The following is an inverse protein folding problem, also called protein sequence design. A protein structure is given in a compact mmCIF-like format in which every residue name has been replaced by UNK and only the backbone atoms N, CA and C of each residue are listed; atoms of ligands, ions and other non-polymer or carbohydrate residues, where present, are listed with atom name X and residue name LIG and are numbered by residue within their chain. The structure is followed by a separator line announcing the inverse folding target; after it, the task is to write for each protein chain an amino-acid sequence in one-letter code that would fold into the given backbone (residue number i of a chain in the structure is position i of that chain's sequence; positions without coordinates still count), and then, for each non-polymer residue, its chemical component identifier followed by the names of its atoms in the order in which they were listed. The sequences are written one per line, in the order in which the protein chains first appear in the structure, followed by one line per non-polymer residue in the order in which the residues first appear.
data_IF_233224230181
#
_entry.id   IF_233224230181
#
_cell.length_a   1.000
_cell.length_b   1.000
_cell.length_c   1.000
_cell.angle_alpha   90.00
_cell.angle_beta   90.00
_cell.angle_gamma   90.00
#
_symmetry.space_group_name_H-M   'P 1'
#
loop_
_entity.id
_entity.type
_entity.pdbx_description
1 polymer ?
#
# COMPACT_ATOMS: atom_id res chain seq x y z
N UNK A 1 -42.95 23.29 -28.04
CA UNK A 1 -41.49 23.53 -26.93
C UNK A 1 -42.33 22.39 -25.81
N UNK A 2 -43.77 21.97 -25.79
CA UNK A 2 -44.15 21.12 -24.36
C UNK A 2 -43.86 19.73 -25.03
N UNK A 3 -43.86 19.09 -26.33
CA UNK A 3 -43.83 18.18 -26.18
C UNK A 3 -41.86 17.21 -26.03
N UNK A 4 -41.25 18.00 -26.66
CA UNK A 4 -39.56 17.59 -25.77
C UNK A 4 -39.20 17.18 -24.56
N UNK A 5 -40.33 18.13 -23.39
CA UNK A 5 -40.17 17.65 -22.10
C UNK A 5 -40.39 16.56 -21.28
N UNK A 6 -41.65 16.24 -21.88
CA UNK A 6 -42.57 14.53 -21.99
C UNK A 6 -41.74 13.56 -21.97
N UNK A 7 -40.43 13.30 -23.05
CA UNK A 7 -40.04 12.05 -23.23
C UNK A 7 -38.84 11.88 -22.65
N UNK A 8 -38.41 12.98 -21.24
CA UNK A 8 -37.65 13.25 -20.73
C UNK A 8 -37.66 12.38 -19.11
N UNK A 9 -39.03 12.80 -18.92
CA UNK A 9 -39.68 12.13 -17.91
C UNK A 9 -39.50 10.17 -17.83
N UNK A 10 -40.04 10.48 -19.17
CA UNK A 10 -40.59 8.78 -19.18
C UNK A 10 -38.87 8.00 -19.61
N UNK A 11 -37.82 8.56 -19.43
CA UNK A 11 -36.52 7.71 -19.11
C UNK A 11 -35.83 8.01 -17.76
N UNK A 12 -36.47 8.67 -17.26
CA UNK A 12 -35.87 8.34 -16.00
C UNK A 12 -37.14 7.58 -14.58
N UNK A 13 -37.94 6.98 -15.73
CA UNK A 13 -38.84 5.91 -14.82
C UNK A 13 -38.18 4.47 -14.89
N UNK A 14 -37.18 4.26 -15.50
CA UNK A 14 -37.12 2.77 -15.93
C UNK A 14 -35.51 2.28 -14.82
N UNK A 15 -35.27 3.16 -14.01
CA UNK A 15 -34.37 2.59 -12.78
C UNK A 15 -34.83 2.19 -11.95
N UNK A 16 -36.00 2.31 -11.24
CA UNK A 16 -36.69 2.24 -10.26
C UNK A 16 -37.42 0.83 -10.22
N UNK A 17 -36.73 0.05 -9.44
CA UNK A 17 -37.24 -0.89 -9.15
C UNK A 17 -38.90 -1.21 -9.04
N UNK A 18 -39.61 -2.26 -9.41
CA UNK A 18 -41.11 -2.08 -9.22
C UNK A 18 -41.56 -1.75 -8.13
N UNK A 19 -42.41 -1.14 -7.53
CA UNK A 19 -42.60 -0.92 -6.28
C UNK A 19 -44.21 -1.52 -6.65
N UNK A 20 -44.90 -3.30 -6.13
CA UNK A 20 -45.86 -3.27 -6.01
C UNK A 20 -46.53 -2.98 -5.16
N UNK A 21 -47.76 -1.89 -5.23
CA UNK A 21 -48.63 -1.55 -4.52
C UNK A 21 -49.83 -2.74 -4.89
N UNK A 22 -50.30 -3.20 -3.77
CA UNK A 22 -51.69 -4.18 -3.82
C UNK A 22 -52.49 -2.83 -3.32
N UNK A 23 -53.73 -2.62 -3.90
CA UNK A 23 -55.07 -1.21 -3.52
C UNK A 23 -55.27 -2.29 -2.47
N UNK A 24 -55.25 -1.56 -1.01
CA UNK A 24 -56.03 -1.34 0.19
C UNK A 24 -55.55 -1.47 1.50
N UNK A 25 -54.74 -1.23 1.75
CA UNK A 25 -53.93 -0.78 2.91
C UNK A 25 -52.17 -0.23 2.97
N UNK A 26 -52.18 0.82 3.44
CA UNK A 26 -51.53 1.96 4.01
C UNK A 26 -50.21 1.14 4.46
N UNK A 27 -49.41 0.03 3.94
CA UNK A 27 -47.93 -0.41 4.35
C UNK A 27 -47.20 -0.16 3.78
N UNK A 28 -46.47 0.83 2.78
CA UNK A 28 -45.16 0.59 2.21
C UNK A 28 -43.73 0.37 3.13
N UNK A 29 -43.52 -1.29 2.86
CA UNK A 29 -42.41 -1.55 3.02
C UNK A 29 -41.26 -1.47 2.01
N UNK A 30 -39.94 -0.77 2.21
CA UNK A 30 -39.43 -0.31 2.21
C UNK A 30 -38.40 -1.45 2.26
N UNK A 31 -38.57 -3.06 1.66
CA UNK A 31 -37.50 -4.11 1.37
C UNK A 31 -36.58 -2.97 0.06
N UNK A 32 -35.33 -2.46 0.13
CA UNK A 32 -34.53 -2.16 -0.62
C UNK A 32 -33.46 -1.63 -0.04
N UNK A 33 -32.91 -1.80 1.31
CA UNK A 33 -31.80 -1.16 1.70
C UNK A 33 -30.53 -2.35 1.43
N UNK A 34 -30.09 -2.72 0.41
CA UNK A 34 -29.21 -3.56 -0.03
C UNK A 34 -28.28 -3.94 1.03
N UNK A 35 -28.24 -5.68 1.61
CA UNK A 35 -27.23 -6.52 2.18
C UNK A 35 -26.11 -6.20 1.40
N UNK A 36 -25.54 -5.09 0.60
CA UNK A 36 -24.36 -4.82 0.42
C UNK A 36 -23.46 -4.77 1.87
N UNK A 37 -22.23 -5.81 1.68
CA UNK A 37 -21.25 -5.16 2.94
C UNK A 37 -20.96 -3.93 2.44
N UNK A 38 -20.72 -3.33 3.71
CA UNK A 38 -20.18 -1.93 3.61
C UNK A 38 -18.49 -2.10 2.79
N UNK A 39 -18.66 -1.29 1.75
CA UNK A 39 -17.71 -1.68 1.04
C UNK A 39 -17.09 -0.42 0.34
N UNK A 40 -16.38 -0.07 1.69
CA UNK A 40 -15.56 0.88 1.96
C UNK A 40 -14.19 0.56 2.51
N UNK A 41 -13.20 1.35 2.37
CA UNK A 41 -11.50 0.91 2.32
C UNK A 41 -11.64 0.94 4.17
N UNK A 42 -12.08 1.27 4.96
CA UNK A 42 -12.16 0.55 6.59
C UNK A 42 -12.51 -0.67 6.37
N UNK A 43 -13.82 -1.21 6.16
CA UNK A 43 -13.92 -2.15 6.03
C UNK A 43 -12.64 -3.64 5.80
N UNK A 44 -12.12 -3.06 4.58
CA UNK A 44 -11.04 -3.79 4.11
C UNK A 44 -9.65 -3.88 5.08
N UNK A 45 -9.66 -2.93 5.56
CA UNK A 45 -8.29 -2.51 6.35
C UNK A 45 -8.84 -3.21 7.66
N UNK A 46 -9.94 -2.95 8.34
CA UNK A 46 -10.38 -4.23 9.28
C UNK A 46 -10.14 -5.49 9.20
N UNK A 47 -10.23 -5.88 7.84
CA UNK A 47 -10.43 -7.20 7.69
C UNK A 47 -8.83 -7.90 7.60
N UNK A 48 -8.02 -7.28 6.87
CA UNK A 48 -6.96 -7.84 6.64
C UNK A 48 -5.53 -6.65 7.75
N UNK A 49 -5.54 -6.07 8.15
CA UNK A 49 -4.19 -5.42 9.14
C UNK A 49 -3.80 -5.83 10.23
N UNK A 50 -4.88 -6.87 11.51
CA UNK A 50 -4.66 -7.42 12.11
C UNK A 50 -4.17 -8.26 11.85
N UNK A 51 -4.57 -9.23 11.34
CA UNK A 51 -3.40 -10.73 10.55
C UNK A 51 -1.90 -9.84 10.01
N UNK A 52 -1.97 -8.93 9.45
CA UNK A 52 -0.64 -8.58 8.79
C UNK A 52 0.03 -8.60 10.26
N UNK A 53 -0.46 -7.25 11.20
CA UNK A 53 0.41 -6.75 12.01
C UNK A 53 0.89 -8.11 13.04
N UNK A 54 0.28 -9.11 12.94
CA UNK A 54 0.32 -10.62 13.92
C UNK A 54 1.24 -11.44 13.37
N UNK A 55 2.22 -10.90 12.15
CA UNK A 55 2.44 -11.87 11.32
C UNK A 55 4.42 -11.73 12.01
N UNK A 56 4.80 -13.20 12.06
CA UNK A 56 6.37 -13.03 12.33
C UNK A 56 7.19 -13.19 11.79
N UNK A 57 7.33 -12.69 10.47
CA UNK A 57 8.00 -13.30 9.71
C UNK A 57 9.49 -11.76 10.13
N UNK A 58 10.48 -12.23 9.73
CA UNK A 58 11.69 -11.47 10.33
C UNK A 58 12.28 -10.87 9.04
N UNK A 59 12.63 -9.29 8.94
CA UNK A 59 13.09 -8.98 8.06
C UNK A 59 14.71 -8.33 7.88
N UNK A 60 15.39 -8.47 9.11
CA UNK A 60 16.81 -8.15 9.61
C UNK A 60 17.61 -9.19 9.69
N UNK A 61 17.78 -10.22 8.62
CA UNK A 61 18.85 -11.31 8.72
C UNK A 61 18.73 -12.32 10.02
N UNK A 62 17.56 -11.96 10.57
CA UNK A 62 16.84 -13.42 11.67
C UNK A 62 16.78 -14.52 11.13
N UNK A 63 16.66 -15.27 11.55
CA UNK A 63 15.80 -16.72 11.32
C UNK A 63 14.61 -16.93 11.15
N UNK A 64 14.08 -16.72 10.39
CA UNK A 64 13.07 -17.63 10.10
C UNK A 64 12.26 -18.71 10.16
N UNK A 65 11.99 -19.39 10.82
CA UNK A 65 12.06 -20.69 11.21
C UNK A 65 10.82 -21.84 10.72
N UNK A 66 11.00 -22.71 10.33
CA UNK A 66 9.75 -23.48 9.56
C UNK A 66 8.34 -23.33 10.07
N UNK A 67 8.35 -23.11 11.46
CA UNK A 67 6.81 -22.94 12.62
C UNK A 67 6.56 -21.41 11.89
N UNK A 68 7.48 -20.50 11.84
CA UNK A 68 7.24 -19.06 11.62
C UNK A 68 6.74 -18.71 10.41
N UNK A 69 7.79 -19.74 9.19
CA UNK A 69 6.41 -19.40 7.82
C UNK A 69 5.65 -20.01 7.36
N UNK A 70 5.42 -21.24 8.51
CA UNK A 70 3.76 -21.86 8.05
C UNK A 70 2.76 -21.12 8.43
N UNK A 71 3.26 -20.95 9.92
CA UNK A 71 1.97 -20.23 10.81
C UNK A 71 1.25 -18.81 9.63
N UNK A 72 2.61 -18.28 9.28
CA UNK A 72 2.18 -16.85 8.95
C UNK A 72 1.30 -17.09 7.23
N UNK A 73 1.95 -18.12 6.77
CA UNK A 73 1.73 -18.60 5.13
C UNK A 73 0.23 -18.94 5.59
N UNK A 74 -0.57 -19.93 6.51
CA UNK A 74 -1.45 -20.10 6.71
C UNK A 74 -2.25 -18.89 7.27
N UNK A 75 -2.00 -17.85 7.50
CA UNK A 75 -2.76 -16.81 8.30
C UNK A 75 -3.05 -15.80 6.73
N UNK A 76 -1.63 -15.64 5.76
CA UNK A 76 -1.85 -14.72 4.71
C UNK A 76 -3.06 -16.05 3.36
N UNK A 77 -3.05 -17.00 3.66
CA UNK A 77 -3.99 -17.78 2.82
C UNK A 77 -5.39 -17.36 3.18
N UNK A 78 -5.54 -17.63 4.56
CA UNK A 78 -6.98 -17.38 5.34
C UNK A 78 -7.72 -15.73 5.25
N UNK A 79 -6.68 -14.75 5.11
CA UNK A 79 -7.20 -13.28 5.13
C UNK A 79 -6.95 -12.82 3.93
N UNK A 80 -6.07 -13.93 2.81
CA UNK A 80 -6.32 -13.36 0.97
C UNK A 80 -7.62 -13.59 0.73
N UNK A 81 -7.96 -14.80 1.30
CA UNK A 81 -9.32 -15.37 0.78
C UNK A 81 -10.71 -14.80 1.38
N UNK A 82 -10.22 -14.66 2.44
CA UNK A 82 -11.50 -13.42 2.88
C UNK A 82 -11.24 -11.83 2.25
N UNK A 83 -10.47 -11.71 2.12
CA UNK A 83 -10.58 -10.35 1.33
C UNK A 83 -11.31 -9.99 0.05
N UNK A 84 -10.83 -11.50 -1.06
CA UNK A 84 -11.23 -11.74 -1.87
C UNK A 84 -12.82 -11.74 -2.10
N UNK A 85 -13.11 -12.97 -1.19
CA UNK A 85 -14.62 -12.88 -0.92
C UNK A 85 -15.43 -11.82 -0.58
N UNK A 86 -14.59 -10.62 0.77
CA UNK A 86 -15.31 -9.20 0.46
C UNK A 86 -15.55 -8.65 -0.66
N UNK A 87 -14.67 -8.70 -1.63
CA UNK A 87 -14.64 -8.26 -2.54
C UNK A 87 -15.78 -8.47 -3.60
N UNK A 88 -15.99 -9.85 -3.59
CA UNK A 88 -16.79 -9.92 -4.38
C UNK A 88 -18.33 -9.66 -4.58
N UNK A 89 -18.39 -8.29 -5.69
CA UNK A 89 -19.90 -7.59 -5.64
C UNK A 89 -19.25 -6.14 -5.02
N UNK A 90 -18.54 -5.84 -4.37
CA UNK A 90 -18.20 -4.55 -4.06
C UNK A 90 -17.20 -3.63 -5.40
N UNK A 91 -18.10 -2.78 -5.27
CA UNK A 91 -17.05 -1.91 -6.56
C UNK A 91 -16.24 -1.04 -6.20
N UNK A 92 -15.54 -0.97 -4.77
CA UNK A 92 -14.79 -0.33 -4.62
C UNK A 92 -13.23 -1.49 -5.07
N UNK A 93 -13.70 -2.40 -5.37
CA UNK A 93 -12.43 -3.67 -5.86
C UNK A 93 -12.46 -2.50 -7.20
N UNK A 94 -12.68 -2.16 -8.01
CA UNK A 94 -12.78 -1.67 -9.30
C UNK A 94 -11.80 -0.52 -8.66
N UNK A 95 -11.30 0.39 -7.67
CA UNK A 95 -10.71 1.17 -7.20
C UNK A 95 -9.02 1.07 -7.73
N UNK A 96 -8.34 1.88 -8.36
CA UNK A 96 -6.92 1.31 -8.65
C UNK A 96 -6.01 0.99 -6.85
N UNK A 97 -6.67 2.04 -6.30
CA UNK A 97 -5.86 1.95 -4.63
C UNK A 97 -6.02 0.78 -3.92
N UNK A 98 -7.44 0.00 -3.72
CA UNK A 98 -7.46 -1.23 -3.64
C UNK A 98 -6.57 -2.37 -4.47
N UNK A 99 -7.14 -1.95 -6.15
CA UNK A 99 -6.08 -3.20 -6.36
C UNK A 99 -4.76 -3.27 -6.26
N UNK A 100 -3.79 -2.19 -6.05
CA UNK A 100 -2.48 -2.11 -5.72
C UNK A 100 -2.21 -3.13 -3.88
N UNK A 101 -3.06 -2.60 -3.27
CA UNK A 101 -3.17 -3.25 -2.03
C UNK A 101 -3.14 -4.72 -2.08
N UNK A 102 -4.32 -5.04 -2.98
CA UNK A 102 -4.76 -6.33 -2.80
C UNK A 102 -3.54 -7.23 -3.57
N UNK A 103 -2.65 -6.59 -4.18
CA UNK A 103 -1.62 -7.00 -5.46
C UNK A 103 -0.40 -7.21 -4.26
N UNK A 104 -0.33 -6.38 -3.16
CA UNK A 104 0.92 -6.69 -2.48
C UNK A 104 0.72 -7.96 -1.73
N UNK A 105 -0.81 -7.27 -0.96
CA UNK A 105 -0.83 -8.92 0.06
C UNK A 105 -0.91 -10.39 -0.97
N UNK A 106 -1.65 -10.23 -2.25
CA UNK A 106 -1.40 -11.49 -2.91
C UNK A 106 0.20 -11.94 -2.84
N UNK A 107 0.87 -10.51 -3.36
CA UNK A 107 2.47 -11.33 -3.67
C UNK A 107 3.06 -11.45 -2.26
N UNK A 108 2.78 -10.82 -0.92
CA UNK A 108 2.84 -11.27 0.15
C UNK A 108 2.84 -12.97 0.49
N UNK A 109 1.17 -13.34 0.70
CA UNK A 109 1.09 -14.78 0.08
C UNK A 109 2.06 -15.84 -0.78
N UNK A 110 2.18 -14.92 -1.55
CA UNK A 110 2.93 -16.28 -2.88
C UNK A 110 4.31 -16.40 -2.23
N UNK A 111 4.91 -14.97 -1.91
CA UNK A 111 6.28 -15.53 -1.68
C UNK A 111 6.95 -16.27 -0.21
N UNK A 112 5.49 -15.93 0.59
CA UNK A 112 5.91 -16.62 1.94
C UNK A 112 5.77 -17.74 2.09
N UNK A 113 4.82 -18.32 1.53
CA UNK A 113 4.22 -19.52 1.04
C UNK A 113 5.16 -20.75 -0.38
N UNK A 114 5.83 -20.05 -0.20
CA UNK A 114 6.87 -20.72 -1.24
C UNK A 114 8.07 -21.83 -0.83
N UNK A 115 7.63 -22.91 -1.23
CA UNK A 115 8.64 -24.25 -0.23
C UNK A 115 10.09 -23.99 -0.74
N UNK A 116 10.59 -22.87 -1.37
CA UNK A 116 11.51 -23.14 -1.22
C UNK A 116 12.25 -21.82 -0.27
N UNK A 117 11.14 -21.02 -0.24
CA UNK A 117 11.78 -20.08 0.43
C UNK A 117 12.53 -20.09 2.08
N UNK A 118 12.31 -21.15 2.89
CA UNK A 118 13.38 -21.22 4.10
C UNK A 118 14.81 -21.72 3.72
N UNK A 119 14.80 -21.80 2.74
CA UNK A 119 16.22 -21.99 1.67
C UNK A 119 17.06 -21.04 1.38
N UNK A 120 15.97 -20.22 1.03
CA UNK A 120 16.48 -18.85 -0.10
C UNK A 120 16.60 -17.94 1.50
N UNK A 121 16.07 -17.94 2.68
CA UNK A 121 15.79 -17.17 3.55
C UNK A 121 17.34 -17.35 4.75
N UNK A 122 17.60 -18.45 4.52
CA UNK A 122 18.96 -18.91 5.23
C UNK A 122 20.41 -18.79 4.55
N UNK A 123 20.46 -18.57 3.36
CA UNK A 123 21.22 -18.09 2.47
C UNK A 123 21.51 -16.52 2.30
N UNK A 124 19.94 -16.03 2.36
CA UNK A 124 20.11 -13.93 2.06
C UNK A 124 20.52 -13.99 3.84
N UNK A 125 20.72 -14.63 5.14
CA UNK A 125 20.74 -14.41 6.48
C UNK A 125 21.48 -14.73 6.52
N UNK A 126 22.61 -15.64 5.88
CA UNK A 126 24.10 -15.79 5.87
C UNK A 126 25.14 -15.06 5.68
N UNK A 127 24.45 -14.27 4.32
CA UNK A 127 24.67 -12.98 3.88
C UNK A 127 24.54 -11.72 4.59
N UNK A 128 23.94 -11.75 4.94
CA UNK A 128 22.83 -10.30 5.25
C UNK A 128 23.92 -9.35 6.07
N UNK A 129 24.71 -7.93 6.14
CA UNK A 129 25.57 -7.65 6.52
C UNK A 129 25.14 -6.19 7.76
N UNK A 130 25.32 -7.24 9.07
CA UNK A 130 25.28 -6.91 9.95
C UNK A 130 25.35 -4.58 10.07
N UNK A 131 27.14 -4.86 9.83
CA UNK A 131 27.77 -3.30 9.19
C UNK A 131 27.00 -2.67 8.52
N UNK A 132 26.70 -2.51 6.98
CA UNK A 132 25.88 -2.25 6.44
C UNK A 132 24.23 -1.74 7.00
N UNK A 133 23.70 -2.64 7.97
CA UNK A 133 22.28 -2.15 8.30
C UNK A 133 22.57 -1.14 9.34
N UNK A 134 23.82 -1.58 10.35
CA UNK A 134 23.81 -0.56 11.31
C UNK A 134 24.19 1.14 11.20
N UNK A 135 25.44 1.31 9.56
CA UNK A 135 25.75 2.80 8.78
C UNK A 135 24.47 3.05 8.15
N UNK A 136 24.17 2.26 8.05
CA UNK A 136 22.82 3.02 7.16
C UNK A 136 22.00 3.84 7.90
N UNK A 137 21.45 2.84 8.97
CA UNK A 137 20.40 3.21 10.45
C UNK A 137 20.79 4.68 10.75
N UNK A 138 22.42 4.63 10.94
CA UNK A 138 22.71 5.88 11.66
C UNK A 138 22.33 7.27 10.78
N UNK A 139 22.91 6.97 9.55
CA UNK A 139 22.44 7.74 8.72
C UNK A 139 20.84 8.01 8.35
N UNK A 140 20.40 7.43 8.72
CA UNK A 140 18.65 7.72 8.80
C UNK A 140 17.77 8.24 10.38
N UNK A 141 18.72 8.55 11.12
CA UNK A 141 18.61 9.39 12.47
C UNK A 141 18.72 10.45 12.17
N UNK A 142 20.19 10.28 11.80
CA UNK A 142 21.18 12.18 11.40
C UNK A 142 20.10 12.79 9.98
N UNK A 143 19.28 11.98 9.34
CA UNK A 143 18.36 12.67 8.69
C UNK A 143 17.75 13.07 8.74
N UNK A 144 16.36 12.16 9.66
CA UNK A 144 15.42 12.26 10.41
C UNK A 144 15.74 13.76 11.69
N UNK A 145 16.76 14.08 12.42
CA UNK A 145 17.02 15.00 12.60
C UNK A 145 17.25 16.15 12.57
N UNK A 146 17.61 15.95 11.28
CA UNK A 146 17.97 17.09 10.30
C UNK A 146 16.63 17.44 9.79
N UNK A 147 15.73 16.76 9.39
CA UNK A 147 14.54 16.99 8.97
C UNK A 147 13.32 17.64 9.79
N UNK A 148 13.76 17.07 10.92
CA UNK A 148 13.05 17.83 12.28
C UNK A 148 13.36 19.45 12.64
N UNK A 149 15.03 19.51 12.53
CA UNK A 149 15.45 21.11 12.73
C UNK A 149 15.20 21.99 11.66
N UNK A 150 14.74 21.39 10.44
CA UNK A 150 14.75 22.15 9.14
C UNK A 150 13.08 22.07 9.13
N UNK A 151 12.30 21.82 10.15
CA UNK A 151 10.75 22.63 10.27
C UNK A 151 10.30 21.65 8.25
N UNK A 152 10.76 20.83 8.25
CA UNK A 152 10.55 19.50 6.66
C UNK A 152 10.28 18.65 6.97
N UNK A 153 9.65 18.13 8.21
CA UNK A 153 9.24 16.76 8.25
C UNK A 153 8.02 16.64 8.21
N UNK A 154 7.35 16.00 7.63
CA UNK A 154 5.66 15.24 6.87
C UNK A 154 5.20 14.67 8.34
N UNK A 155 3.45 14.71 8.70
CA UNK A 155 2.85 14.47 9.07
C UNK A 155 3.22 13.27 10.09
N UNK A 156 4.14 12.23 9.48
CA UNK A 156 4.46 10.86 10.17
C UNK A 156 5.61 10.69 10.28
N UNK A 157 6.70 11.10 11.64
CA UNK A 157 8.00 10.48 11.70
C UNK A 157 8.22 9.14 11.94
N UNK A 158 7.19 8.77 11.98
CA UNK A 158 7.23 7.54 12.43
C UNK A 158 6.92 6.40 11.01
N UNK A 159 6.33 6.51 10.09
CA UNK A 159 6.06 6.27 8.87
C UNK A 159 7.08 6.81 8.42
N UNK A 160 8.44 7.46 8.27
CA UNK A 160 9.28 7.64 7.75
C UNK A 160 10.70 7.21 8.30
N UNK A 161 10.69 6.99 9.55
CA UNK A 161 11.69 6.04 10.15
C UNK A 161 11.44 4.61 9.55
N UNK A 162 10.42 4.11 9.64
CA UNK A 162 10.34 2.61 9.55
C UNK A 162 10.32 2.03 8.26
N UNK A 163 10.49 3.13 7.05
CA UNK A 163 10.14 3.21 5.50
C UNK A 163 11.85 3.17 5.31
N UNK A 164 12.42 3.66 6.13
CA UNK A 164 13.97 4.08 5.81
C UNK A 164 14.66 2.73 6.56
N UNK A 165 14.33 2.89 7.40
CA UNK A 165 15.18 1.34 8.39
C UNK A 165 14.44 0.15 7.54
N UNK A 166 13.66 0.32 6.82
CA UNK A 166 13.58 -0.79 6.23
C UNK A 166 14.00 -1.04 4.68
N UNK A 167 14.52 0.09 4.21
CA UNK A 167 15.52 0.26 3.27
C UNK A 167 16.95 0.13 3.65
N UNK A 168 17.25 0.31 4.46
CA UNK A 168 18.45 -0.38 5.04
C UNK A 168 18.72 -1.71 5.21
N UNK A 169 17.62 -2.74 5.48
CA UNK A 169 17.46 -3.91 6.18
C UNK A 169 17.31 -4.37 4.48
N UNK A 170 17.14 -3.95 3.50
CA UNK A 170 17.28 -4.50 1.86
C UNK A 170 18.38 -4.26 1.68
N UNK A 171 18.83 -2.75 1.98
CA UNK A 171 20.80 -2.71 1.14
C UNK A 171 21.39 -3.93 1.65
N UNK A 172 21.52 -4.26 3.10
CA UNK A 172 22.38 -4.83 4.33
C UNK A 172 22.29 -6.48 3.62
N UNK A 173 21.35 -6.93 2.31
CA UNK A 173 21.56 -7.81 1.74
C UNK A 173 21.61 -7.62 0.05
N UNK A 174 21.58 -6.52 -0.35
CA UNK A 174 21.63 -5.88 -1.53
C UNK A 174 23.03 -6.91 -2.04
N UNK A 175 23.95 -7.74 -1.42
CA UNK A 175 25.13 -8.19 -1.76
C UNK A 175 25.14 -10.00 -1.90
N UNK A 176 23.90 -10.48 -1.89
CA UNK A 176 23.95 -11.42 -1.93
C UNK A 176 23.54 -12.19 -3.23
N UNK A 177 24.16 -13.85 -3.46
CA UNK A 177 23.81 -14.31 -4.23
C UNK A 177 22.65 -14.09 -5.25
N UNK A 178 22.46 -14.30 -6.48
CA UNK A 178 21.30 -14.58 -7.34
C UNK A 178 20.10 -15.35 -6.66
N UNK A 179 21.08 -16.47 -6.25
CA UNK A 179 20.08 -18.02 -5.37
C UNK A 179 18.88 -17.28 -4.29
N UNK A 180 19.82 -16.35 -3.50
CA UNK A 180 18.80 -15.40 -2.25
C UNK A 180 17.42 -14.84 -2.79
N UNK A 181 17.60 -14.12 -4.08
CA UNK A 181 16.75 -13.18 -4.76
C UNK A 181 15.62 -13.48 -4.27
N UNK A 182 14.82 -14.55 -4.30
CA UNK A 182 13.36 -14.43 -4.02
C UNK A 182 13.28 -14.50 -2.41
N UNK A 183 14.03 -14.89 -1.33
CA UNK A 183 14.19 -14.57 -0.27
C UNK A 183 14.03 -13.01 0.31
N UNK A 184 14.81 -12.16 -1.14
CA UNK A 184 14.71 -10.47 -1.21
C UNK A 184 13.54 -10.10 -1.27
N UNK A 185 12.82 -10.84 -2.57
CA UNK A 185 11.15 -10.12 -2.77
C UNK A 185 10.08 -10.77 -1.77
N UNK A 186 10.75 -11.44 -1.13
CA UNK A 186 10.07 -12.32 -0.11
C UNK A 186 9.83 -11.22 1.25
N UNK A 187 11.09 -10.76 1.09
CA UNK A 187 11.05 -9.48 2.68
C UNK A 187 11.07 -8.25 1.69
N UNK A 188 10.82 -7.47 0.71
CA UNK A 188 10.59 -6.63 -0.34
C UNK A 188 8.52 -6.66 -0.32
N UNK A 189 8.17 -7.62 -0.35
CA UNK A 189 6.98 -7.63 -0.12
C UNK A 189 5.93 -7.82 1.02
N UNK A 190 6.59 -8.20 2.15
CA UNK A 190 6.25 -8.54 3.30
C UNK A 190 6.41 -6.90 3.89
N UNK A 191 7.51 -6.51 3.74
CA UNK A 191 7.88 -4.95 4.03
C UNK A 191 6.46 -4.22 3.24
N UNK A 192 6.66 -4.33 1.61
CA UNK A 192 5.15 -3.21 1.01
C UNK A 192 4.03 -3.50 1.90
N UNK A 193 3.47 -4.69 2.39
CA UNK A 193 2.25 -4.86 2.85
C UNK A 193 2.11 -4.37 4.37
N UNK A 194 3.12 -4.59 4.92
CA UNK A 194 3.54 -3.39 6.17
C UNK A 194 3.04 -2.38 6.33
N UNK A 195 3.82 -1.73 5.12
CA UNK A 195 3.83 -0.46 5.07
C UNK A 195 2.48 -0.16 4.56
N UNK A 196 1.69 -1.04 4.10
CA UNK A 196 0.46 -0.34 3.62
C UNK A 196 -1.11 -0.42 4.55
N UNK A 197 -0.51 -1.62 5.55
CA UNK A 197 -1.39 -1.63 6.71
C UNK A 197 -0.94 -0.09 7.73
N UNK A 198 -0.08 -0.03 8.02
CA UNK A 198 0.69 1.85 8.44
C UNK A 198 -0.56 2.94 8.00
N UNK A 199 -1.26 2.71 6.83
CA UNK A 199 -1.00 3.63 5.68
C UNK A 199 0.26 4.43 5.52
N UNK A 200 1.46 3.85 5.48
CA UNK A 200 2.81 4.37 5.41
C UNK A 200 3.06 4.60 3.62
N UNK A 201 4.02 5.34 3.85
CA UNK A 201 4.84 4.81 2.32
C UNK A 201 5.40 4.53 2.14
N UNK A 202 5.20 3.29 1.16
CA UNK A 202 6.83 2.38 1.07
C UNK A 202 7.94 2.30 0.58
N UNK A 203 9.14 1.60 1.10
CA UNK A 203 10.30 2.14 1.42
C UNK A 203 10.55 2.58 -0.14
N UNK A 204 10.32 1.92 -1.19
CA UNK A 204 10.61 2.66 -2.61
C UNK A 204 10.23 4.08 -2.90
N UNK A 205 9.37 4.42 -2.62
CA UNK A 205 8.80 5.67 -2.08
C UNK A 205 9.26 7.17 -1.72
N UNK A 206 9.74 6.31 -0.52
CA UNK A 206 10.76 7.39 0.41
C UNK A 206 12.13 7.83 -0.46
N UNK A 207 13.02 6.26 -0.82
CA UNK A 207 13.81 6.26 -1.74
C UNK A 207 13.97 7.56 -2.83
N UNK A 208 12.23 7.48 -3.49
CA UNK A 208 12.63 8.31 -4.20
C UNK A 208 12.12 10.06 -3.88
N UNK A 209 13.32 10.75 -2.76
CA UNK A 209 12.95 11.88 -2.53
C UNK A 209 12.08 12.62 -3.09
N UNK A 210 12.74 13.21 -4.32
CA UNK A 210 11.88 13.45 -5.39
C UNK A 210 10.46 13.94 -5.19
N UNK A 211 9.40 12.36 -4.99
CA UNK A 211 8.54 12.68 -4.73
C UNK A 211 7.49 12.80 -3.96
N UNK A 212 8.55 12.99 -2.36
CA UNK A 212 8.29 13.76 -1.30
C UNK A 212 8.17 15.54 -1.48
N UNK A 213 9.09 15.54 -2.41
CA UNK A 213 9.63 16.79 -2.48
C UNK A 213 8.14 17.71 -4.13
N UNK A 214 8.32 16.00 -4.56
CA UNK A 214 6.99 16.61 -5.35
C UNK A 214 5.59 17.20 -4.63
N UNK A 215 5.23 15.84 -3.60
CA UNK A 215 3.82 16.13 -2.77
C UNK A 215 4.12 17.82 -1.72
N UNK A 216 5.21 17.62 -1.66
CA UNK A 216 5.92 19.50 -1.31
C UNK A 216 5.73 20.66 -2.06
N UNK A 217 6.10 20.26 -3.40
CA UNK A 217 5.90 21.46 -4.57
C UNK A 217 4.35 21.30 -4.74
N UNK A 218 3.51 20.22 -4.40
CA UNK A 218 2.17 20.45 -4.93
C UNK A 218 1.12 21.18 -4.20
N UNK A 219 1.59 21.38 -2.88
CA UNK A 219 1.10 22.36 -2.27
C UNK A 219 1.64 24.00 -2.86
N UNK A 220 2.52 24.16 -3.51
CA UNK A 220 3.02 25.48 -4.07
C UNK A 220 3.06 25.37 -5.21
N UNK A 221 2.64 24.38 -6.17
CA UNK A 221 2.82 24.28 -8.02
C UNK A 221 1.07 24.56 -7.77
N UNK A 222 -0.04 24.23 -7.21
CA UNK A 222 -1.23 24.64 -7.31
C UNK A 222 -1.49 25.44 -7.67
N UNK A 223 -1.04 27.07 -6.69
CA UNK A 223 -1.29 27.98 -6.95
C UNK A 223 -0.45 28.86 -8.25
N UNK A 224 0.92 28.10 -8.66
CA UNK A 224 1.25 28.63 -10.48
C UNK A 224 1.22 27.95 -11.55
N UNK A 225 0.03 26.25 -11.54
CA UNK A 225 -0.57 25.67 -12.39
C UNK A 225 -0.78 26.08 -13.72
N UNK A 226 -0.37 27.08 -14.41
CA UNK A 226 -0.36 27.20 -15.87
C UNK A 226 0.51 27.30 -16.56
N UNK A 227 2.32 26.53 -16.50
CA UNK A 227 2.72 26.72 -17.67
C UNK A 227 3.74 25.66 -17.82
N UNK A 228 3.85 24.77 -16.82
CA UNK A 228 5.01 23.80 -17.06
C UNK A 228 4.57 22.37 -17.40
N UNK A 229 5.19 21.59 -18.50
CA UNK A 229 5.24 20.85 -19.07
C UNK A 229 5.55 19.31 -18.60
N UNK A 230 5.14 18.18 -18.70
CA UNK A 230 4.99 16.98 -18.34
C UNK A 230 7.00 16.22 -18.55
N UNK A 231 7.89 16.39 -17.72
CA UNK A 231 9.01 15.51 -17.81
C UNK A 231 9.48 14.08 -17.98
N UNK A 232 9.80 13.77 -18.64
CA UNK A 232 10.46 12.36 -18.75
C UNK A 232 12.30 12.11 -17.75
N UNK A 233 12.25 11.12 -16.73
CA UNK A 233 12.92 10.64 -15.76
C UNK A 233 14.50 11.44 -16.64
N UNK A 234 15.26 12.10 -15.20
CA UNK A 234 16.31 12.09 -15.03
C UNK A 234 16.97 12.08 -13.78
N UNK A 235 17.27 11.88 -12.64
CA UNK A 235 17.91 12.18 -11.37
C UNK A 235 18.88 13.33 -11.57
N UNK A 236 19.49 13.65 -12.60
CA UNK A 236 20.17 14.52 -13.08
C UNK A 236 19.71 16.26 -13.36
N UNK A 237 18.45 15.97 -13.83
CA UNK A 237 17.63 17.24 -13.67
C UNK A 237 17.13 17.84 -12.66
N UNK A 238 16.43 16.99 -11.95
CA UNK A 238 16.10 16.99 -10.71
C UNK A 238 16.72 17.86 -9.39
N UNK A 239 18.16 17.56 -9.43
CA UNK A 239 18.80 18.03 -8.56
C UNK A 239 19.65 19.55 -9.34
N UNK A 240 19.55 20.09 -10.42
CA UNK A 240 19.67 21.29 -10.94
C UNK A 240 18.35 22.37 -9.95
N UNK A 241 17.75 21.77 -9.76
CA UNK A 241 16.42 22.82 -9.40
C UNK A 241 16.44 23.36 -7.96
N UNK A 242 16.64 21.47 -7.04
CA UNK A 242 17.03 22.07 -5.64
C UNK A 242 18.31 22.84 -5.33
N UNK A 243 19.08 23.47 -6.25
CA UNK A 243 20.26 24.62 -6.18
C UNK A 243 19.49 25.81 -5.89
N UNK A 244 18.17 26.26 -6.56
CA UNK A 244 17.62 27.56 -6.86
C UNK A 244 17.07 28.03 -5.57
N UNK A 245 16.95 27.09 -4.69
CA UNK A 245 16.37 28.05 -3.77
C UNK A 245 17.02 28.53 -2.24
N UNK A 246 17.92 29.54 -2.82
CA UNK A 246 18.58 30.31 -1.72
C UNK A 246 17.28 30.68 -0.17
#
# INVERSE_FOLDING_TARGET
DLLRRGEQFLRLAKERQPILCVAGRRICSSTGASDQPNCDNEEYYKLYSPVVLELNFKVTGELNTPYTLKTDCDNLKNVTQRVETFLEGCSIAKSEFLKEKITALQLTQDSSCGSELKEDLNLWRDCWNRSVLAECKKNVEERLDKLEQDGAMDRNKWCRNESLSYQCALKAGAGCPTKAERARKAVENYINTLMDVHECLRPTVYACEAKLFYDCHWGVVHQRAKELPFLHSGEAALAKYCKATK
#
